data_IF_420790540976
#
_entry.id   IF_420790540976
#
_cell.length_a   1.000
_cell.length_b   1.000
_cell.length_c   1.000
_cell.angle_alpha   90.00
_cell.angle_beta   90.00
_cell.angle_gamma   90.00
#
_symmetry.space_group_name_H-M   'P 1'
#
loop_
_entity.id
_entity.type
_entity.pdbx_description
1 polymer ?
#
# COMPACT_ATOMS: atom_id res chain seq x y z
N UNK A 1 4.00 -22.37 20.80
CA UNK A 1 5.52 -22.04 19.42
C UNK A 1 6.17 -23.18 18.95
N UNK A 2 6.26 -23.57 18.13
CA UNK A 2 6.23 -25.11 17.45
C UNK A 2 7.56 -24.87 15.83
N UNK A 3 8.03 -25.49 15.86
CA UNK A 3 9.32 -25.22 14.64
C UNK A 3 8.39 -25.35 13.20
N UNK A 4 8.71 -24.07 12.96
CA UNK A 4 8.55 -23.87 11.25
C UNK A 4 9.31 -24.00 10.20
N UNK A 5 9.62 -23.63 8.72
CA UNK A 5 9.68 -23.29 7.92
C UNK A 5 9.61 -22.38 6.92
N UNK A 6 10.56 -21.63 6.53
CA UNK A 6 10.00 -20.66 4.98
C UNK A 6 11.16 -21.33 3.87
N UNK A 7 10.34 -21.65 2.78
CA UNK A 7 11.06 -22.19 1.91
C UNK A 7 10.87 -21.03 0.88
N UNK A 8 11.81 -20.84 -0.29
CA UNK A 8 11.80 -19.59 -1.25
C UNK A 8 11.89 -20.71 -2.38
N UNK A 9 11.01 -20.48 -3.79
CA UNK A 9 11.06 -21.22 -4.65
C UNK A 9 12.45 -21.81 -5.23
N UNK A 10 13.46 -20.72 -5.43
CA UNK A 10 15.12 -20.88 -5.74
C UNK A 10 15.17 -22.06 -4.62
N UNK A 11 14.88 -22.68 -3.78
CA UNK A 11 15.15 -23.63 -3.06
C UNK A 11 15.83 -23.13 -1.73
N UNK A 12 15.91 -22.48 -1.42
CA UNK A 12 16.52 -21.54 0.46
C UNK A 12 15.58 -22.04 0.96
N UNK A 13 15.83 -22.54 2.32
CA UNK A 13 15.38 -22.79 3.30
C UNK A 13 15.82 -22.25 4.64
N UNK A 14 14.74 -21.65 5.63
CA UNK A 14 15.16 -21.03 6.74
C UNK A 14 13.82 -21.64 7.79
N UNK A 15 14.87 -21.77 9.00
CA UNK A 15 14.14 -22.95 9.80
C UNK A 15 13.95 -22.08 11.43
N UNK A 16 13.04 -21.98 12.14
CA UNK A 16 12.68 -21.04 12.72
C UNK A 16 11.44 -21.62 13.78
N UNK A 17 11.12 -21.00 14.14
CA UNK A 17 9.56 -20.53 15.35
C UNK A 17 8.31 -20.03 15.02
N UNK A 18 7.32 -20.82 15.05
CA UNK A 18 5.81 -20.57 14.54
C UNK A 18 5.73 -19.29 15.63
N UNK A 19 5.65 -18.35 15.37
CA UNK A 19 4.64 -17.24 16.33
C UNK A 19 3.46 -16.87 16.22
N UNK A 20 2.55 -17.17 14.87
CA UNK A 20 1.37 -16.76 14.47
C UNK A 20 0.31 -17.69 14.60
N UNK A 21 -0.97 -17.83 13.75
CA UNK A 21 -1.77 -19.01 13.09
C UNK A 21 -0.99 -20.26 13.17
N UNK A 22 -1.61 -20.95 12.78
CA UNK A 22 -1.23 -22.66 12.63
C UNK A 22 -1.42 -22.72 10.97
N UNK A 23 -0.72 -23.71 10.50
CA UNK A 23 -0.55 -23.95 9.28
C UNK A 23 -0.37 -23.31 8.07
N UNK A 24 -0.41 -22.95 6.78
CA UNK A 24 0.30 -23.01 5.56
C UNK A 24 0.40 -20.83 5.48
N UNK A 25 0.98 -20.73 5.06
CA UNK A 25 1.13 -19.11 4.22
C UNK A 25 1.50 -19.00 2.70
N UNK A 26 1.24 -18.80 1.95
CA UNK A 26 2.23 -18.96 0.53
C UNK A 26 1.64 -17.17 0.18
N UNK A 27 2.58 -17.29 -1.16
CA UNK A 27 2.76 -15.53 -1.29
C UNK A 27 3.93 -15.11 -1.71
N UNK A 28 4.23 -14.17 -2.23
CA UNK A 28 5.40 -13.64 -2.67
C UNK A 28 6.32 -12.57 -1.54
N UNK A 29 7.52 -12.80 -1.58
CA UNK A 29 7.98 -13.03 -0.33
C UNK A 29 8.76 -11.56 -0.53
N UNK A 30 8.57 -10.58 0.69
CA UNK A 30 9.10 -9.10 0.11
C UNK A 30 9.86 -8.75 1.63
N UNK A 31 10.26 -8.00 1.15
CA UNK A 31 11.07 -7.19 2.74
C UNK A 31 10.87 -5.99 2.62
N UNK A 32 11.02 -5.25 4.01
CA UNK A 32 10.03 -3.80 3.95
C UNK A 32 11.20 -3.23 5.46
N UNK A 33 11.74 -2.24 5.04
CA UNK A 33 13.06 -1.44 5.64
C UNK A 33 12.49 -0.74 7.04
N UNK A 34 11.40 -0.23 7.32
CA UNK A 34 10.57 0.26 8.19
C UNK A 34 11.19 -0.12 9.63
N UNK A 35 11.50 0.57 10.59
CA UNK A 35 11.66 0.73 12.26
C UNK A 35 10.47 0.27 12.96
N UNK A 36 9.15 1.25 12.65
CA UNK A 36 8.07 0.92 13.32
C UNK A 36 7.42 0.88 12.22
N UNK A 37 5.86 0.25 12.55
CA UNK A 37 4.72 -0.01 12.07
C UNK A 37 4.29 -1.30 11.68
N UNK A 38 4.81 -1.90 12.22
CA UNK A 38 4.38 -3.80 11.80
C UNK A 38 2.88 -3.53 11.83
N UNK A 39 2.55 -3.15 12.72
CA UNK A 39 0.85 -3.23 12.80
C UNK A 39 0.15 -2.77 11.49
N UNK A 40 0.65 -1.73 11.01
CA UNK A 40 0.01 -0.99 9.73
C UNK A 40 0.36 -1.66 9.01
N UNK A 41 1.44 -2.11 8.33
CA UNK A 41 2.21 -2.99 7.56
C UNK A 41 1.31 -4.62 6.84
N UNK A 42 0.92 -5.12 8.33
CA UNK A 42 0.05 -6.18 8.32
C UNK A 42 -0.95 -5.79 7.85
N UNK A 43 -1.60 -4.65 8.13
CA UNK A 43 -3.27 -4.53 8.19
C UNK A 43 -3.34 -3.51 6.70
N UNK A 44 -2.17 -3.31 6.39
CA UNK A 44 -2.39 -2.53 5.05
C UNK A 44 -2.82 -3.65 3.70
N UNK A 45 -3.37 -3.37 2.93
CA UNK A 45 -4.32 -4.09 1.94
C UNK A 45 -3.19 -4.52 0.69
N UNK A 46 -2.02 -3.31 0.33
CA UNK A 46 -1.33 -3.29 -0.67
C UNK A 46 -0.77 -4.71 -0.30
N UNK A 47 -0.65 -5.15 1.07
CA UNK A 47 0.40 -6.46 1.40
C UNK A 47 -0.65 -7.98 0.62
N UNK A 48 -1.83 -7.52 0.44
CA UNK A 48 -2.57 -9.29 0.03
C UNK A 48 -1.93 -10.15 -0.97
N UNK A 49 -1.53 -10.87 -0.33
CA UNK A 49 -0.43 -12.11 -1.28
C UNK A 49 1.13 -12.07 -1.16
N UNK A 50 1.70 -11.11 0.05
CA UNK A 50 2.41 -10.92 0.21
C UNK A 50 3.04 -11.52 1.60
N UNK A 51 4.42 -12.67 1.70
CA UNK A 51 4.92 -12.51 2.82
C UNK A 51 5.73 -11.73 3.06
N UNK A 52 5.36 -10.81 4.38
CA UNK A 52 6.34 -9.67 4.54
C UNK A 52 7.59 -10.04 5.46
N UNK A 53 8.42 -9.68 5.29
CA UNK A 53 9.87 -9.82 5.88
C UNK A 53 10.31 -8.59 6.29
N UNK A 54 10.56 -8.27 7.70
CA UNK A 54 11.11 -7.49 8.67
C UNK A 54 12.62 -7.30 8.96
N UNK A 55 12.79 -6.09 8.25
CA UNK A 55 14.49 -6.25 8.53
C UNK A 55 14.93 -5.68 9.80
N UNK A 56 14.06 -4.87 10.41
CA UNK A 56 14.46 -4.50 11.68
C UNK A 56 14.22 -5.62 12.81
N UNK A 57 15.37 -5.61 13.70
CA UNK A 57 15.73 -7.13 14.81
C UNK A 57 14.44 -7.38 15.33
N UNK A 58 13.79 -6.35 16.09
CA UNK A 58 12.92 -6.26 17.44
C UNK A 58 11.94 -6.26 16.73
N UNK A 59 10.92 -6.98 16.26
CA UNK A 59 9.70 -6.87 15.87
C UNK A 59 8.37 -7.35 17.13
N UNK A 60 7.22 -6.15 17.15
CA UNK A 60 6.00 -6.54 18.12
C UNK A 60 6.22 -6.11 20.09
N UNK A 61 7.70 -5.45 20.03
CA UNK A 61 7.85 -4.48 21.37
C UNK A 61 7.27 -3.65 22.01
N UNK A 62 6.43 -2.92 20.81
CA UNK A 62 5.59 -2.21 21.49
C UNK A 62 4.01 -2.33 21.46
N UNK A 63 3.77 -3.71 21.20
CA UNK A 63 2.68 -4.08 21.06
C UNK A 63 1.27 -3.76 19.63
N UNK A 64 0.18 -3.86 19.68
CA UNK A 64 -1.39 -3.84 18.91
C UNK A 64 -2.05 -3.24 19.67
N UNK A 65 -2.56 -2.20 19.02
CA UNK A 65 -4.04 -1.78 19.42
C UNK A 65 -5.00 -1.53 18.29
N UNK A 66 -6.17 -1.13 18.28
CA UNK A 66 -6.91 -0.66 17.31
C UNK A 66 -7.14 0.52 16.24
N UNK A 67 -6.04 1.36 16.94
CA UNK A 67 -6.02 2.81 16.10
C UNK A 67 -5.19 2.57 15.18
N UNK A 68 -4.10 1.57 14.87
CA UNK A 68 -2.61 1.82 14.25
C UNK A 68 -3.24 0.86 13.37
N UNK A 69 -4.68 0.22 12.96
CA UNK A 69 -4.95 -0.46 11.76
C UNK A 69 -5.87 0.33 10.85
N UNK A 70 -4.70 -0.20 9.70
CA UNK A 70 -4.74 0.26 8.48
C UNK A 70 -6.47 -0.23 7.48
N UNK A 71 -7.08 -0.85 7.86
CA UNK A 71 -8.26 -1.36 7.13
C UNK A 71 -9.38 -2.57 8.43
N UNK A 72 -9.81 -3.02 7.72
CA UNK A 72 -10.86 -3.81 8.42
C UNK A 72 -10.43 -5.30 8.92
N UNK A 73 -8.86 -5.85 8.85
CA UNK A 73 -8.10 -6.81 9.12
C UNK A 73 -6.61 -6.88 8.59
N UNK A 74 -6.15 -7.66 8.96
CA UNK A 74 -4.70 -7.67 8.51
C UNK A 74 -4.98 -8.38 6.95
N UNK A 75 -3.94 -8.14 6.17
CA UNK A 75 -4.02 -8.39 4.59
C UNK A 75 -2.65 -9.49 4.26
N UNK A 76 -1.78 -9.23 4.88
CA UNK A 76 -0.61 -9.78 4.82
C UNK A 76 -0.44 -11.23 4.60
N UNK A 77 -0.16 -11.76 3.68
CA UNK A 77 -0.18 -13.74 3.57
C UNK A 77 0.39 -14.43 4.65
N UNK A 78 1.75 -13.61 4.75
CA UNK A 78 2.48 -13.86 6.31
C UNK A 78 3.33 -12.85 6.82
N UNK A 79 4.44 -12.76 8.06
CA UNK A 79 5.24 -12.73 8.68
C UNK A 79 6.12 -13.55 8.53
N UNK A 80 7.63 -12.55 8.47
CA UNK A 80 9.20 -12.98 9.02
C UNK A 80 9.79 -11.92 9.35
N UNK A 81 10.02 -12.75 10.94
CA UNK A 81 11.20 -11.59 11.38
C UNK A 81 11.99 -12.08 12.27
N UNK A 82 13.27 -11.85 12.58
CA UNK A 82 14.26 -12.17 13.59
C UNK A 82 13.74 -12.09 14.99
N UNK A 83 13.60 -11.69 15.77
CA UNK A 83 13.26 -11.55 17.31
C UNK A 83 12.11 -11.21 17.55
N UNK A 84 11.21 -11.96 18.02
CA UNK A 84 9.64 -11.75 18.93
C UNK A 84 9.87 -11.11 20.03
N UNK A 85 10.10 -9.64 20.71
CA UNK A 85 10.56 -9.86 22.35
C UNK A 85 9.52 -10.51 23.17
N UNK A 86 10.38 -11.17 24.26
CA UNK A 86 9.63 -11.80 25.80
C UNK A 86 8.91 -10.93 26.10
N UNK A 87 8.89 -9.78 26.14
CA UNK A 87 7.93 -8.48 26.53
C UNK A 87 7.76 -7.61 25.59
N UNK A 88 5.96 -6.97 25.58
CA UNK A 88 5.77 -5.88 25.15
C UNK A 88 6.15 -4.60 25.56
N UNK A 89 6.52 -3.55 25.59
CA UNK A 89 5.67 -2.33 26.54
C UNK A 89 5.52 -1.21 25.64
N UNK A 90 4.31 -0.56 25.89
CA UNK A 90 4.19 0.91 25.28
C UNK A 90 2.67 0.84 25.86
N UNK A 91 2.35 2.29 26.36
CA UNK A 91 1.32 3.04 26.60
C UNK A 91 -0.04 2.45 26.09
N UNK A 92 0.06 2.34 25.02
CA UNK A 92 -1.25 2.49 24.03
C UNK A 92 -1.09 0.81 24.13
N UNK A 93 -0.42 0.18 24.17
CA UNK A 93 -0.42 -1.52 23.87
C UNK A 93 -1.77 -2.19 24.42
N UNK A 94 -2.46 -3.11 23.78
CA UNK A 94 -3.59 -3.60 24.09
C UNK A 94 -3.62 -5.07 24.29
N UNK A 95 -2.72 -5.42 23.03
CA UNK A 95 -2.35 -6.78 22.99
C UNK A 95 -0.92 -7.15 22.49
N UNK A 96 -0.47 -8.35 22.65
CA UNK A 96 0.72 -8.91 21.96
C UNK A 96 1.06 -9.38 20.83
N UNK A 97 2.05 -8.80 19.86
CA UNK A 97 1.53 -8.82 18.46
C UNK A 97 1.86 -10.69 17.98
N UNK A 98 2.17 -11.88 18.56
CA UNK A 98 1.83 -12.90 18.78
C UNK A 98 0.10 -13.85 18.75
N UNK A 99 -0.44 -12.78 19.95
CA UNK A 99 -1.37 -12.68 19.98
C UNK A 99 -2.71 -12.31 18.78
N UNK A 100 -2.28 -11.16 18.30
CA UNK A 100 -3.18 -10.48 16.92
C UNK A 100 -2.58 -11.08 15.98
N UNK A 101 -1.48 -11.81 15.79
CA UNK A 101 -1.38 -12.41 14.40
C UNK A 101 -2.11 -14.03 14.45
N UNK A 102 -2.38 -14.60 15.49
CA UNK A 102 -3.65 -16.05 15.76
C UNK A 102 -4.32 -14.93 15.74
N UNK A 103 -4.92 -14.05 16.41
CA UNK A 103 -6.10 -13.97 16.30
C UNK A 103 -6.67 -13.38 14.69
N UNK A 104 -6.05 -12.69 13.78
CA UNK A 104 -5.92 -12.50 12.33
C UNK A 104 -5.89 -13.56 11.56
N UNK A 105 -5.15 -14.47 11.96
CA UNK A 105 -5.31 -16.16 11.37
C UNK A 105 -3.88 -15.61 10.30
N UNK A 106 -2.77 -15.06 10.49
CA UNK A 106 -1.63 -14.67 9.81
C UNK A 106 -0.68 -15.65 10.60
N UNK A 107 0.01 -16.69 9.32
CA UNK A 107 1.25 -17.65 9.94
C UNK A 107 2.54 -16.52 9.43
N UNK A 108 3.23 -16.93 10.50
CA UNK A 108 4.20 -15.99 11.26
C UNK A 108 5.73 -16.76 11.73
N UNK A 109 6.85 -16.84 11.34
CA UNK A 109 8.20 -17.31 11.56
C UNK A 109 8.65 -16.45 12.26
N UNK A 110 9.57 -16.97 13.35
CA UNK A 110 10.38 -15.44 13.85
C UNK A 110 11.96 -16.84 14.39
N UNK A 111 12.73 -15.70 14.51
CA UNK A 111 14.37 -16.99 14.65
C UNK A 111 15.23 -17.30 13.42
N UNK A 112 14.59 -16.31 12.23
CA UNK A 112 15.85 -16.74 10.97
C UNK A 112 16.59 -15.69 10.79
N UNK A 113 17.44 -15.52 9.86
CA UNK A 113 18.54 -14.68 9.60
C UNK A 113 17.71 -13.88 8.50
N UNK A 114 17.14 -12.92 9.17
CA UNK A 114 16.64 -11.94 7.76
C UNK A 114 17.34 -11.00 7.04
N UNK A 115 19.07 -10.77 7.34
CA UNK A 115 19.75 -10.33 6.80
C UNK A 115 20.26 -11.58 5.00
N UNK A 116 20.25 -12.46 5.27
CA UNK A 116 20.32 -13.28 4.37
C UNK A 116 19.06 -13.71 3.43
N UNK A 117 18.04 -13.41 3.99
CA UNK A 117 16.85 -13.40 3.21
C UNK A 117 17.06 -12.28 2.47
N UNK A 118 16.77 -11.31 2.85
CA UNK A 118 16.92 -9.68 2.38
C UNK A 118 17.92 -9.55 1.79
N UNK A 119 19.08 -10.42 1.51
CA UNK A 119 20.10 -10.39 0.62
C UNK A 119 19.94 -11.28 -0.71
N UNK A 120 19.14 -12.30 -0.35
CA UNK A 120 18.76 -13.04 -1.65
C UNK A 120 17.39 -12.28 -2.00
N UNK A 121 16.45 -11.79 -1.84
CA UNK A 121 15.50 -10.89 -2.41
C UNK A 121 16.47 -9.71 -3.23
N UNK A 122 17.17 -9.13 -2.92
CA UNK A 122 17.64 -8.13 -3.53
C UNK A 122 18.44 -8.44 -5.00
N UNK A 123 19.25 -9.42 -4.16
CA UNK A 123 19.88 -10.04 -5.84
C UNK A 123 19.66 -10.81 -6.86
N UNK A 124 18.44 -11.75 -6.29
CA UNK A 124 17.56 -12.51 -7.53
C UNK A 124 16.26 -11.92 -7.39
N UNK A 125 15.61 -10.93 -6.72
CA UNK A 125 14.45 -10.46 -7.47
C UNK A 125 13.60 -10.68 -5.98
N UNK A 126 11.94 -10.45 -5.74
CA UNK A 126 11.00 -10.80 -4.93
C UNK A 126 11.09 -12.31 -5.29
N UNK A 127 10.80 -13.04 -4.55
CA UNK A 127 10.63 -14.49 -4.47
C UNK A 127 9.29 -14.98 -4.10
N UNK A 128 8.52 -15.89 -4.76
CA UNK A 128 7.56 -17.03 -4.32
C UNK A 128 7.83 -17.65 -3.09
N UNK A 129 7.24 -17.74 -2.08
CA UNK A 129 7.82 -18.41 -0.84
C UNK A 129 6.66 -19.27 0.20
N UNK A 130 6.78 -20.25 1.24
CA UNK A 130 5.55 -20.78 1.65
C UNK A 130 6.35 -20.92 2.85
N UNK A 131 5.48 -20.07 4.35
CA UNK A 131 5.59 -20.35 5.71
C UNK A 131 5.17 -21.67 6.30
N UNK A 132 5.65 -22.67 7.02
CA UNK A 132 4.97 -24.28 7.40
C UNK A 132 5.03 -24.07 8.31
N UNK A 133 4.59 -25.22 9.41
CA UNK A 133 4.45 -25.70 10.42
C UNK A 133 4.36 -27.26 10.44
N UNK A 134 5.54 -27.74 9.48
CA UNK A 134 6.00 -28.88 9.27
C UNK A 134 6.80 -28.89 8.37
N UNK A 135 6.39 -30.22 7.32
CA UNK A 135 7.85 -30.41 6.37
C UNK A 135 8.30 -29.19 5.42
N UNK A 136 9.97 -29.44 4.90
CA UNK A 136 10.36 -28.61 4.64
C UNK A 136 10.24 -28.92 3.12
N UNK A 137 9.88 -30.05 2.63
CA UNK A 137 10.19 -30.54 1.23
C UNK A 137 8.38 -29.84 1.20
N UNK A 138 7.44 -29.77 1.05
CA UNK A 138 5.91 -29.52 1.45
C UNK A 138 6.22 -28.14 1.55
N UNK A 139 6.55 -27.39 2.44
CA UNK A 139 6.77 -26.10 1.58
C UNK A 139 7.54 -25.62 0.46
N UNK A 140 8.07 -26.65 0.11
CA UNK A 140 9.27 -25.97 -1.63
C UNK A 140 8.44 -26.22 -2.60
N UNK A 141 7.56 -26.73 -2.55
CA UNK A 141 6.72 -27.47 -3.19
C UNK A 141 5.32 -26.00 -3.44
N UNK A 142 4.82 -25.88 -2.09
CA UNK A 142 4.14 -25.20 -2.49
C UNK A 142 4.25 -23.55 -2.73
N UNK A 143 5.75 -23.29 -2.38
CA UNK A 143 6.42 -21.85 -2.70
C UNK A 143 6.44 -21.85 -4.50
N UNK A 144 6.92 -23.01 -4.74
CA UNK A 144 6.98 -23.50 -6.41
C UNK A 144 6.12 -23.24 -6.94
N UNK A 145 4.81 -23.79 -6.38
CA UNK A 145 3.02 -23.26 -7.11
C UNK A 145 2.80 -22.28 -6.89
N UNK A 146 3.21 -21.55 -6.45
CA UNK A 146 2.39 -19.92 -6.28
C UNK A 146 2.80 -19.33 -7.72
N UNK A 147 2.02 -18.76 -8.68
CA UNK A 147 2.28 -18.14 -9.88
C UNK A 147 2.86 -16.81 -9.80
N UNK A 148 3.05 -15.71 -8.53
CA UNK A 148 3.83 -14.61 -8.27
C UNK A 148 2.33 -13.55 -8.84
N UNK A 149 2.49 -12.54 -8.07
CA UNK A 149 1.83 -11.51 -8.53
C UNK A 149 1.17 -11.06 -9.98
N UNK A 150 1.65 -11.03 -10.79
CA UNK A 150 1.93 -10.71 -12.29
C UNK A 150 0.67 -11.25 -12.80
N UNK A 151 -0.55 -10.52 -13.37
CA UNK A 151 -1.62 -10.82 -13.75
C UNK A 151 -2.63 -10.85 -12.59
N UNK A 152 -2.69 -10.78 -11.49
CA UNK A 152 -3.41 -10.59 -10.69
C UNK A 152 -4.22 -9.61 -10.18
N UNK A 153 -5.46 -9.26 -10.55
CA UNK A 153 -6.24 -8.10 -9.98
C UNK A 153 -6.82 -8.84 -8.51
N UNK A 154 -5.95 -8.22 -7.49
CA UNK A 154 -6.08 -8.20 -6.06
C UNK A 154 -6.69 -7.12 -5.32
N UNK A 155 -7.00 -6.07 -6.53
CA UNK A 155 -7.89 -4.69 -6.26
C UNK A 155 -9.45 -5.22 -5.92
N UNK A 156 -9.51 -5.75 -6.59
CA UNK A 156 -11.36 -6.32 -6.44
C UNK A 156 -11.05 -7.13 -5.58
N UNK A 157 -10.51 -7.95 -4.86
CA UNK A 157 -10.40 -9.08 -3.60
C UNK A 157 -10.41 -8.05 -2.55
N UNK A 158 -9.65 -7.16 -2.33
CA UNK A 158 -9.58 -6.70 -1.24
C UNK A 158 -10.42 -5.20 -0.57
N UNK A 159 -11.40 -4.34 -1.95
CA UNK A 159 -11.99 -3.85 -1.84
C UNK A 159 -12.87 -4.10 -1.05
N UNK A 160 -13.90 -2.80 -0.48
CA UNK A 160 -14.95 -2.77 -0.50
C UNK A 160 -16.38 -3.39 -1.53
N UNK A 161 -17.24 -4.19 -0.92
CA UNK A 161 -18.59 -4.68 -1.49
C UNK A 161 -19.65 -3.47 -1.43
N UNK A 162 -19.59 -2.87 -0.62
CA UNK A 162 -20.83 -1.72 -0.70
C UNK A 162 -20.05 -0.08 -0.63
N UNK A 163 -20.59 0.35 -0.74
CA UNK A 163 -20.49 2.08 -1.07
C UNK A 163 -20.67 2.39 0.21
N UNK A 164 -19.69 3.40 1.24
CA UNK A 164 -19.68 3.88 2.51
C UNK A 164 -19.59 5.32 2.38
N UNK A 165 -20.16 5.86 4.02
CA UNK A 165 -19.42 7.69 4.08
C UNK A 165 -18.10 7.00 5.17
N UNK A 166 -17.65 7.86 5.29
CA UNK A 166 -16.35 8.04 6.03
C UNK A 166 -16.38 9.01 6.60
N UNK A 167 -16.32 9.58 7.92
CA UNK A 167 -16.18 11.01 8.37
C UNK A 167 -14.93 11.21 9.61
N UNK A 168 -14.41 9.84 10.06
CA UNK A 168 -13.37 10.08 11.10
C UNK A 168 -12.13 10.58 10.45
N UNK A 169 -11.38 11.69 10.89
CA UNK A 169 -10.26 12.23 10.85
C UNK A 169 -9.34 11.91 11.80
N UNK A 170 -7.86 12.04 11.67
CA UNK A 170 -6.91 11.90 12.50
C UNK A 170 -7.25 12.12 14.03
N UNK A 171 -6.77 11.25 15.08
CA UNK A 171 -6.53 11.15 16.31
C UNK A 171 -5.80 12.23 16.84
N UNK A 172 -4.62 13.37 16.29
CA UNK A 172 -3.36 13.87 16.69
C UNK A 172 -3.50 14.87 16.17
N UNK A 173 -4.03 15.57 15.44
CA UNK A 173 -4.50 16.85 14.86
C UNK A 173 -5.93 17.30 14.74
N UNK A 174 -6.06 18.20 15.42
CA UNK A 174 -7.71 18.29 15.68
C UNK A 174 -8.13 18.71 14.73
N UNK A 175 -9.46 17.48 14.57
CA UNK A 175 -10.40 17.20 13.00
C UNK A 175 -11.20 18.34 12.63
N UNK A 176 -10.75 18.43 11.51
CA UNK A 176 -12.01 19.74 11.08
C UNK A 176 -13.55 19.07 11.26
N UNK A 177 -14.40 19.61 12.05
CA UNK A 177 -15.40 18.76 12.29
C UNK A 177 -16.21 18.63 10.38
N UNK A 178 -16.93 17.54 10.81
CA UNK A 178 -17.52 16.99 9.65
C UNK A 178 -18.72 17.78 9.28
N UNK A 179 -19.02 18.95 9.73
CA UNK A 179 -19.74 19.95 9.88
C UNK A 179 -19.47 21.34 8.95
N UNK A 180 -18.15 21.23 8.46
CA UNK A 180 -17.00 21.89 7.90
C UNK A 180 -16.28 21.65 6.61
N UNK A 181 -16.81 20.03 6.38
CA UNK A 181 -16.21 19.52 5.13
C UNK A 181 -16.75 20.39 4.02
N UNK A 182 -16.24 20.88 3.40
CA UNK A 182 -16.24 21.84 1.94
C UNK A 182 -16.56 21.03 0.62
N UNK A 183 -15.65 20.11 0.51
CA UNK A 183 -15.77 19.09 -0.67
C UNK A 183 -16.14 17.70 -0.29
N UNK A 184 -16.88 17.11 -1.48
CA UNK A 184 -17.28 15.99 -1.64
C UNK A 184 -16.08 15.25 -2.53
N UNK A 185 -15.73 14.34 -1.90
CA UNK A 185 -14.94 13.45 -2.45
C UNK A 185 -15.14 12.31 -2.72
N UNK A 186 -15.29 11.23 -3.75
CA UNK A 186 -15.33 9.92 -3.99
C UNK A 186 -13.88 9.08 -4.20
N UNK A 187 -14.04 8.29 -3.37
CA UNK A 187 -12.99 7.25 -3.35
C UNK A 187 -12.69 6.08 -3.79
N UNK A 188 -12.19 5.92 -4.99
CA UNK A 188 -12.02 4.30 -5.32
C UNK A 188 -11.44 3.59 -4.30
N UNK A 189 -12.01 2.66 -3.40
CA UNK A 189 -11.45 1.39 -2.93
C UNK A 189 -10.64 0.04 -3.29
N UNK A 190 -9.43 0.35 -3.91
CA UNK A 190 -8.42 -0.68 -3.97
C UNK A 190 -8.19 -1.49 -3.13
N UNK A 191 -8.00 -1.14 -2.09
CA UNK A 191 -7.65 -1.60 -0.74
C UNK A 191 -7.06 -0.11 -0.27
N UNK A 192 -7.98 0.50 0.20
CA UNK A 192 -7.39 1.95 0.69
C UNK A 192 -7.19 1.61 2.15
N UNK A 193 -6.18 2.18 2.71
CA UNK A 193 -5.75 2.12 4.17
C UNK A 193 -6.76 3.51 4.63
N UNK A 194 -7.11 3.05 6.44
CA UNK A 194 -7.65 4.20 6.74
C UNK A 194 -6.53 5.76 6.88
N UNK A 195 -5.47 5.79 7.06
CA UNK A 195 -4.72 7.11 6.88
C UNK A 195 -4.92 7.46 6.12
N UNK A 196 -5.45 7.41 4.50
CA UNK A 196 -6.09 8.15 4.12
C UNK A 196 -7.01 8.95 3.88
N UNK A 197 -7.99 8.33 4.46
CA UNK A 197 -9.36 8.57 4.78
C UNK A 197 -9.78 9.64 5.81
N UNK A 198 -8.54 9.29 6.77
CA UNK A 198 -8.26 10.14 7.56
C UNK A 198 -8.19 11.47 7.58
N UNK A 199 -6.74 11.47 6.36
CA UNK A 199 -6.26 13.02 5.81
C UNK A 199 -7.11 13.67 4.71
N UNK A 200 -8.30 12.69 4.33
CA UNK A 200 -8.80 13.62 3.61
C UNK A 200 -10.06 14.52 3.99
N UNK A 201 -10.30 13.99 5.22
CA UNK A 201 -11.40 14.09 6.04
C UNK A 201 -10.51 15.52 6.83
N UNK A 202 -9.10 15.76 6.97
CA UNK A 202 -8.38 16.33 7.71
C UNK A 202 -8.73 17.63 6.46
N UNK A 203 -8.25 17.07 5.39
CA UNK A 203 -8.30 18.20 4.61
C UNK A 203 -9.42 18.84 4.01
N UNK A 204 -10.62 18.63 4.55
CA UNK A 204 -11.88 19.27 4.61
C UNK A 204 -12.80 18.18 3.47
N UNK A 205 -12.74 16.87 3.59
CA UNK A 205 -13.68 16.50 2.50
C UNK A 205 -14.24 15.60 3.10
N UNK A 206 -15.63 15.74 2.58
CA UNK A 206 -16.38 14.44 2.82
C UNK A 206 -16.15 13.24 1.94
N UNK A 207 -16.33 12.08 2.67
CA UNK A 207 -15.56 11.00 1.62
C UNK A 207 -16.67 9.57 1.51
N UNK A 208 -16.62 9.49 0.08
CA UNK A 208 -17.65 8.58 -0.07
C UNK A 208 -17.11 7.67 -1.15
N UNK A 209 -16.75 6.14 0.22
CA UNK A 209 -15.66 5.13 -0.40
C UNK A 209 -16.84 4.32 -0.81
N UNK A 210 -16.22 4.05 -2.46
CA UNK A 210 -17.29 3.21 -3.41
C UNK A 210 -15.83 1.96 -3.99
N UNK A 211 -16.58 0.86 -4.36
CA UNK A 211 -16.14 -0.48 -4.58
C UNK A 211 -15.18 -0.22 -5.93
N UNK A 212 -14.05 -0.65 -6.04
CA UNK A 212 -12.86 -0.77 -7.02
C UNK A 212 -14.01 -0.94 -8.18
N UNK A 213 -14.88 -1.59 -8.40
CA UNK A 213 -15.70 -2.25 -9.81
C UNK A 213 -16.65 -1.00 -10.23
N UNK A 214 -16.75 0.19 -9.71
CA UNK A 214 -17.64 1.53 -9.70
C UNK A 214 -17.66 1.96 -11.31
N UNK A 215 -18.74 1.75 -11.97
CA UNK A 215 -18.57 3.04 -13.34
C UNK A 215 -18.41 4.09 -12.65
N UNK A 216 -17.95 5.12 -14.27
CA UNK A 216 -17.69 6.38 -13.97
C UNK A 216 -18.82 7.26 -13.85
N UNK A 217 -20.47 6.54 -14.74
CA UNK A 217 -21.53 7.37 -14.44
C UNK A 217 -21.88 7.27 -13.27
N UNK A 218 -21.77 5.95 -12.21
CA UNK A 218 -21.70 6.14 -10.33
C UNK A 218 -21.21 7.00 -10.01
N UNK A 219 -20.35 6.92 -10.28
CA UNK A 219 -19.01 8.28 -9.38
C UNK A 219 -19.73 9.54 -9.73
N UNK A 220 -20.03 9.76 -10.97
CA UNK A 220 -20.41 11.44 -10.97
C UNK A 220 -21.99 11.50 -11.03
N UNK A 221 -22.68 10.65 -11.25
CA UNK A 221 -24.40 10.60 -10.34
C UNK A 221 -24.25 11.30 -8.92
N UNK A 222 -22.68 10.72 -8.14
CA UNK A 222 -22.75 11.47 -6.76
C UNK A 222 -22.26 12.71 -6.67
N UNK A 223 -22.53 13.79 -8.34
CA UNK A 223 -21.36 14.69 -7.80
C UNK A 223 -20.31 15.45 -7.08
N UNK A 224 -19.41 14.25 -7.49
CA UNK A 224 -17.67 14.67 -6.46
C UNK A 224 -17.43 16.10 -7.11
N UNK A 225 -16.87 16.92 -5.83
CA UNK A 225 -15.62 17.92 -6.74
C UNK A 225 -14.39 17.66 -6.72
N UNK A 226 -13.71 16.30 -6.16
CA UNK A 226 -13.18 15.51 -6.38
C UNK A 226 -13.00 14.08 -6.31
N UNK A 227 -12.23 13.16 -7.17
CA UNK A 227 -12.27 11.83 -7.11
C UNK A 227 -10.71 11.52 -6.71
N UNK A 228 -10.77 10.49 -6.02
CA UNK A 228 -9.52 9.93 -5.13
C UNK A 228 -9.40 8.30 -5.91
N UNK A 229 -8.36 7.76 -6.16
CA UNK A 229 -7.75 7.00 -6.42
C UNK A 229 -6.96 6.03 -5.17
N UNK A 230 -7.15 5.23 -4.62
CA UNK A 230 -6.14 4.72 -3.30
C UNK A 230 -5.43 3.67 -4.24
N UNK A 231 -4.33 3.52 -2.94
CA UNK A 231 -3.53 2.47 -3.08
C UNK A 231 -4.40 1.11 -2.89
N UNK A 232 -3.59 -0.02 -3.45
CA UNK A 232 -4.03 -1.35 -3.32
C UNK A 232 -2.72 -2.33 -3.85
N UNK A 233 -3.01 -3.69 -3.85
CA UNK A 233 -2.39 -4.85 -4.24
C UNK A 233 -2.48 -5.00 -5.71
N UNK A 234 -1.49 -5.84 -5.93
CA UNK A 234 -1.30 -6.47 -7.12
C UNK A 234 -0.88 -5.73 -8.15
N UNK A 235 -1.32 -6.26 -9.44
CA UNK A 235 -0.86 -6.18 -11.00
C UNK A 235 -2.06 -5.04 -11.57
N UNK A 236 -1.34 -3.78 -11.86
CA UNK A 236 -2.59 -2.71 -12.22
C UNK A 236 -2.83 -3.04 -13.62
N UNK A 237 -2.32 -3.85 -14.70
CA UNK A 237 -2.67 -4.05 -15.87
C UNK A 237 -4.13 -4.89 -16.00
N UNK A 238 -4.53 -6.01 -14.96
CA UNK A 238 -5.23 -6.40 -15.43
C UNK A 238 -6.97 -5.50 -14.58
N UNK A 239 -6.23 -4.69 -13.95
CA UNK A 239 -7.43 -3.94 -13.75
C UNK A 239 -8.29 -2.57 -14.53
N UNK A 240 -8.47 -3.35 -15.62
CA UNK A 240 -9.41 -2.77 -17.04
C UNK A 240 -10.84 -2.00 -16.61
N UNK A 241 -11.45 -2.52 -15.73
CA UNK A 241 -12.72 -1.98 -15.12
C UNK A 241 -12.37 -0.48 -14.63
N UNK A 242 -11.26 -0.35 -13.42
CA UNK A 242 -10.75 0.72 -12.96
C UNK A 242 -10.32 1.90 -14.58
N UNK A 243 -9.39 1.41 -15.04
CA UNK A 243 -9.21 2.45 -16.24
C UNK A 243 -9.90 2.81 -17.10
N UNK A 244 -10.70 2.32 -17.66
CA UNK A 244 -12.06 2.57 -18.48
C UNK A 244 -13.00 3.83 -17.60
N UNK A 245 -13.03 3.24 -16.15
CA UNK A 245 -13.91 4.42 -15.56
C UNK A 245 -12.77 5.25 -15.46
N UNK A 246 -11.61 5.73 -14.90
CA UNK A 246 -10.60 6.96 -14.82
C UNK A 246 -10.73 7.62 -16.50
N UNK A 247 -10.53 7.12 -17.58
CA UNK A 247 -10.73 7.79 -19.03
C UNK A 247 -11.90 8.78 -18.72
N UNK A 248 -13.26 7.98 -18.54
CA UNK A 248 -14.57 9.02 -18.51
C UNK A 248 -14.49 10.35 -17.02
N UNK A 249 -14.05 9.80 -16.25
CA UNK A 249 -13.91 10.63 -14.89
C UNK A 249 -12.90 11.78 -15.77
N UNK A 250 -11.76 11.34 -16.51
CA UNK A 250 -10.73 12.49 -16.85
C UNK A 250 -11.25 13.39 -17.83
N UNK A 251 -12.48 13.12 -18.83
CA UNK A 251 -13.18 13.90 -19.37
C UNK A 251 -14.07 14.76 -18.93
N UNK A 252 -14.25 14.47 -17.81
CA UNK A 252 -15.47 15.23 -16.96
C UNK A 252 -14.55 16.25 -16.46
N UNK A 253 -13.66 16.52 -16.22
CA UNK A 253 -12.10 17.27 -16.05
C UNK A 253 -12.58 17.93 -14.63
N UNK A 254 -12.98 17.02 -13.58
CA UNK A 254 -13.08 16.45 -12.05
C UNK A 254 -11.44 16.43 -11.62
N UNK A 255 -11.10 17.08 -10.63
CA UNK A 255 -10.12 16.76 -9.94
C UNK A 255 -9.81 15.67 -9.73
N UNK A 256 -8.42 14.66 -10.19
CA UNK A 256 -8.16 13.53 -9.33
C UNK A 256 -6.96 13.66 -8.70
N UNK A 257 -6.68 12.71 -7.61
CA UNK A 257 -5.83 12.76 -6.87
C UNK A 257 -5.39 10.56 -6.99
N UNK A 258 -4.26 10.28 -7.19
CA UNK A 258 -3.77 9.10 -7.34
C UNK A 258 -2.97 8.46 -6.11
N UNK A 259 -2.65 7.65 -5.37
CA UNK A 259 -1.83 6.87 -4.62
C UNK A 259 -1.57 5.69 -5.12
N UNK A 260 -0.04 5.23 -4.80
CA UNK A 260 0.50 3.85 -5.33
C UNK A 260 -0.40 3.22 -6.51
N UNK A 261 -1.34 2.54 -5.99
CA UNK A 261 -1.60 1.79 -7.51
C UNK A 261 -2.96 2.67 -8.15
N UNK A 262 -3.22 3.76 -7.35
CA UNK A 262 -4.13 4.90 -7.96
C UNK A 262 -2.95 5.60 -8.94
N UNK A 263 -1.79 5.72 -8.36
CA UNK A 263 -0.82 6.39 -9.81
C UNK A 263 -0.81 5.68 -10.89
N UNK A 264 -0.74 4.28 -10.57
CA UNK A 264 -0.20 3.37 -11.29
C UNK A 264 -1.53 3.41 -12.82
N UNK A 265 -3.10 3.56 -11.87
CA UNK A 265 -4.11 3.10 -12.97
C UNK A 265 -4.33 4.82 -13.45
N UNK A 266 -4.15 5.98 -12.85
CA UNK A 266 -4.07 6.83 -13.69
C UNK A 266 -2.79 6.96 -14.81
N UNK A 267 -1.58 6.75 -14.60
CA UNK A 267 -0.59 6.51 -15.94
C UNK A 267 -1.34 5.48 -16.79
N UNK A 268 -1.90 4.06 -16.70
CA UNK A 268 -2.66 3.35 -17.75
C UNK A 268 -3.88 4.25 -18.32
N UNK A 269 -4.69 4.60 -17.70
CA UNK A 269 -5.50 5.80 -18.10
C UNK A 269 -5.49 6.74 -18.95
N UNK A 270 -4.09 7.19 -18.75
CA UNK A 270 -3.30 8.45 -19.81
C UNK A 270 -2.77 7.49 -20.90
N UNK A 271 -2.25 6.27 -21.08
CA UNK A 271 -1.62 5.76 -22.08
C UNK A 271 -0.26 5.93 -21.87
N UNK A 272 0.10 5.35 -20.74
CA UNK A 272 1.38 5.03 -19.92
C UNK A 272 1.25 3.68 -19.85
N UNK A 273 2.70 3.03 -19.90
CA UNK A 273 2.77 1.62 -19.73
C UNK A 273 2.97 1.57 -18.03
N UNK A 274 2.91 0.23 -17.61
CA UNK A 274 3.69 -0.53 -16.56
C UNK A 274 4.68 -1.34 -16.40
N UNK A 275 5.64 -1.58 -15.54
CA UNK A 275 6.49 -2.81 -15.26
C UNK A 275 6.30 -3.03 -13.71
N UNK A 276 6.88 -4.18 -13.89
CA UNK A 276 7.29 -5.19 -12.86
C UNK A 276 8.70 -4.92 -12.24
N UNK A 277 8.73 -4.02 -11.27
CA UNK A 277 10.24 -4.33 -10.39
C UNK A 277 11.50 -5.66 -9.94
N UNK A 278 12.40 -5.29 -10.19
CA UNK A 278 13.08 -6.66 -9.52
C UNK A 278 12.07 -7.05 -7.91
N UNK A 279 12.44 -6.21 -7.31
CA UNK A 279 12.34 -6.38 -5.81
C UNK A 279 11.10 -5.52 -5.35
N UNK A 280 10.19 -4.80 -5.84
CA UNK A 280 9.67 -3.10 -5.47
C UNK A 280 10.49 -2.59 -4.81
N UNK A 281 10.04 -1.51 -3.77
CA UNK A 281 10.20 -0.83 -2.85
C UNK A 281 9.33 -0.53 -1.82
N UNK A 282 9.80 -1.18 -0.44
CA UNK A 282 9.16 -1.51 0.79
C UNK A 282 9.62 -0.86 1.99
N UNK A 283 9.42 0.29 2.37
CA UNK A 283 10.39 1.05 3.49
C UNK A 283 9.86 2.78 3.97
N UNK A 284 10.34 2.80 4.44
CA UNK A 284 9.92 4.30 5.13
C UNK A 284 10.97 5.35 5.05
N UNK A 285 11.71 5.05 4.58
CA UNK A 285 13.28 5.90 3.90
C UNK A 285 13.43 5.99 2.72
N UNK A 286 12.63 6.36 1.70
CA UNK A 286 12.94 5.89 0.70
C UNK A 286 13.21 8.35 -0.03
N UNK A 287 14.42 8.63 -0.20
CA UNK A 287 14.22 9.89 -0.65
C UNK A 287 13.76 9.87 -2.11
N UNK A 288 12.54 10.67 -2.63
CA UNK A 288 12.59 11.31 -3.36
C UNK A 288 12.60 13.33 -3.59
N UNK A 289 12.78 12.90 -5.22
CA UNK A 289 12.53 14.23 -5.63
C UNK A 289 11.43 14.96 -5.94
N UNK A 290 10.96 15.73 -6.00
CA UNK A 290 10.35 16.81 -6.41
C UNK A 290 11.29 17.52 -7.55
N UNK A 291 10.67 17.14 -8.94
CA UNK A 291 11.31 18.06 -10.29
C UNK A 291 10.95 19.52 -10.59
N UNK A 292 10.18 19.49 -10.03
CA UNK A 292 9.67 20.95 -9.76
C UNK A 292 10.20 21.98 -9.50
N UNK A 293 10.71 21.53 -7.67
CA UNK A 293 11.37 22.75 -7.45
C UNK A 293 12.72 22.14 -6.54
N UNK A 294 12.82 20.89 -7.19
CA UNK A 294 14.14 20.25 -6.68
C UNK A 294 14.96 19.64 -5.04
N UNK A 295 12.99 19.80 -4.14
CA UNK A 295 13.56 19.43 -3.01
C UNK A 295 13.20 17.85 -2.87
N UNK A 296 13.87 17.54 -1.82
CA UNK A 296 14.14 15.76 -1.70
C UNK A 296 13.14 15.83 -0.12
N UNK A 297 12.61 14.64 -0.53
CA UNK A 297 11.42 14.21 0.84
C UNK A 297 11.54 12.77 1.11
N UNK A 298 11.42 12.71 2.29
CA UNK A 298 12.11 11.05 2.50
C UNK A 298 10.43 10.04 2.75
N UNK A 299 10.01 9.45 2.17
CA UNK A 299 8.67 8.81 1.78
C UNK A 299 8.72 7.18 2.20
N UNK A 300 7.54 7.20 2.39
CA UNK A 300 7.31 5.76 2.88
C UNK A 300 6.40 5.01 1.24
N UNK A 301 7.00 3.81 1.02
CA UNK A 301 6.76 3.32 -0.35
C UNK A 301 6.41 1.80 0.21
N UNK A 302 5.67 1.29 -1.00
CA UNK A 302 5.20 -0.13 -0.68
C UNK A 302 4.64 -0.73 -2.11
N UNK A 303 5.64 -0.81 -3.11
CA UNK A 303 5.11 -1.14 -4.30
C UNK A 303 5.74 -1.87 -5.22
N UNK A 304 5.41 -2.97 -6.14
CA UNK A 304 5.88 -4.30 -6.80
C UNK A 304 6.34 -3.55 -8.17
N UNK A 305 5.43 -3.00 -8.47
CA UNK A 305 4.92 -2.21 -9.96
C UNK A 305 5.02 -1.00 -9.64
N UNK A 306 5.73 0.10 -11.64
CA UNK A 306 5.65 1.44 -11.13
C UNK A 306 5.36 1.23 -13.06
N UNK A 307 5.52 2.36 -12.77
CA UNK A 307 5.23 3.54 -14.36
C UNK A 307 6.28 3.19 -14.92
N UNK A 308 6.05 2.77 -16.23
CA UNK A 308 7.44 2.93 -17.30
C UNK A 308 7.74 4.76 -17.95
N UNK A 309 8.36 5.03 -17.43
CA UNK A 309 8.63 6.52 -17.82
C UNK A 309 9.00 7.07 -19.14
N UNK A 310 9.51 5.64 -19.89
CA UNK A 310 9.98 6.26 -21.03
C UNK A 310 8.81 5.68 -21.87
N UNK A 311 7.40 5.34 -21.22
CA UNK A 311 5.90 5.11 -21.95
C UNK A 311 5.14 6.32 -22.22
N UNK A 312 5.68 7.49 -21.45
CA UNK A 312 4.74 8.49 -20.80
C UNK A 312 4.42 9.04 -21.83
N UNK A 313 3.04 9.45 -22.61
CA UNK A 313 3.02 10.31 -23.39
C UNK A 313 2.75 11.79 -22.77
N UNK A 314 2.52 12.95 -23.98
CA UNK A 314 2.45 14.37 -24.50
C UNK A 314 1.77 14.75 -23.20
N UNK A 315 0.74 14.27 -22.60
CA UNK A 315 -0.43 14.57 -21.95
C UNK A 315 -0.26 14.17 -20.12
N UNK A 316 1.16 13.81 -20.30
CA UNK A 316 1.45 13.52 -19.23
C UNK A 316 3.41 14.04 -18.33
N UNK A 317 3.47 14.72 -17.59
CA UNK A 317 4.42 15.33 -16.66
C UNK A 317 5.50 14.57 -15.68
N UNK A 318 6.17 13.69 -15.58
CA UNK A 318 6.58 13.68 -14.30
C UNK A 318 7.03 14.65 -13.27
N UNK A 319 7.09 14.30 -12.27
CA UNK A 319 6.72 15.24 -10.90
C UNK A 319 7.74 14.76 -9.94
N UNK A 320 7.96 13.82 -9.79
CA UNK A 320 8.64 13.21 -8.72
C UNK A 320 9.82 12.16 -9.04
N UNK A 321 11.02 11.81 -8.47
CA UNK A 321 11.96 10.41 -8.62
C UNK A 321 12.58 9.68 -7.73
N UNK A 322 12.60 8.65 -7.89
CA UNK A 322 13.33 8.35 -6.55
C UNK A 322 14.96 8.65 -6.50
N UNK A 323 15.47 8.88 -5.78
CA UNK A 323 16.70 8.93 -5.04
C UNK A 323 17.39 7.60 -5.80
N UNK A 324 17.32 6.08 -5.05
CA UNK A 324 17.59 4.91 -4.91
C UNK A 324 17.95 4.79 -6.48
N UNK A 325 17.20 4.84 -7.60
CA UNK A 325 17.28 3.46 -9.05
C UNK A 325 16.72 4.80 -9.72
N UNK A 326 16.47 6.19 -9.74
CA UNK A 326 15.43 7.29 -10.45
C UNK A 326 14.43 6.60 -11.31
N UNK A 327 13.96 5.24 -10.66
CA UNK A 327 12.09 5.16 -10.73
C UNK A 327 11.61 6.50 -10.59
N UNK A 328 10.28 6.49 -11.55
CA UNK A 328 9.69 7.35 -12.02
C UNK A 328 8.55 7.46 -10.72
N UNK A 329 7.70 8.18 -9.70
CA UNK A 329 7.43 8.24 -8.48
C UNK A 329 6.45 9.32 -8.25
N UNK A 330 5.88 10.47 -9.47
CA UNK A 330 5.13 11.11 -9.40
C UNK A 330 4.89 11.58 -11.13
N UNK A 331 3.24 11.71 -11.41
CA UNK A 331 2.64 12.36 -12.42
C UNK A 331 1.92 13.03 -12.59
N UNK A 332 1.67 14.10 -13.20
CA UNK A 332 0.36 15.02 -13.41
C UNK A 332 0.32 15.34 -14.65
N UNK A 333 -1.00 15.67 -14.99
CA UNK A 333 -1.66 15.77 -16.56
C UNK A 333 -1.31 17.56 -16.90
N UNK A 334 -1.34 17.54 -18.22
CA UNK A 334 -1.15 18.82 -18.83
C UNK A 334 -2.56 19.40 -19.22
N UNK A 335 -3.50 18.43 -19.09
CA UNK A 335 -4.62 19.17 -20.26
C UNK A 335 -5.63 18.98 -19.03
N UNK A 336 -5.56 18.37 -18.07
CA UNK A 336 -6.52 18.79 -16.72
C UNK A 336 -5.93 18.73 -15.34
N UNK A 337 -6.82 18.75 -14.41
CA UNK A 337 -6.94 18.40 -12.86
C UNK A 337 -6.26 17.28 -12.42
N UNK A 338 -5.57 16.50 -12.75
CA UNK A 338 -5.32 15.29 -12.00
C UNK A 338 -3.55 14.74 -12.00
N UNK A 339 -3.12 14.80 -11.23
CA UNK A 339 -1.89 14.26 -10.33
C UNK A 339 -2.26 12.91 -9.53
N UNK A 340 -0.61 12.33 -9.40
CA UNK A 340 -0.24 11.05 -8.62
C UNK A 340 0.43 11.14 -8.10
N UNK A 341 0.98 10.30 -6.72
CA UNK A 341 2.19 9.68 -5.99
C UNK A 341 2.30 8.16 -6.10
N UNK A 342 3.52 7.35 -6.57
CA UNK A 342 4.06 6.22 -6.47
C UNK A 342 4.53 6.33 -4.93
N UNK A 343 4.75 6.54 -3.77
CA UNK A 343 4.60 6.04 -2.77
C UNK A 343 3.47 6.50 -1.76
N UNK A 344 3.87 6.40 -0.40
CA UNK A 344 2.91 6.93 0.66
C UNK A 344 2.54 8.35 1.16
N UNK A 345 1.73 9.22 0.31
CA UNK A 345 2.22 10.51 1.33
C UNK A 345 0.97 10.73 2.99
N UNK A 346 0.25 9.76 3.30
CA UNK A 346 0.18 8.99 4.18
C UNK A 346 0.81 8.60 4.96
N UNK A 347 1.87 7.88 5.17
CA UNK A 347 2.82 7.66 5.85
C UNK A 347 2.22 6.19 6.11
N UNK A 348 2.09 5.91 7.56
CA UNK A 348 1.43 5.06 8.57
C UNK A 348 1.67 3.14 7.86
N UNK A 349 3.16 3.19 8.54
CA UNK A 349 4.35 3.91 8.87
C UNK A 349 4.25 4.79 7.57
N UNK A 350 5.95 6.00 8.60
CA UNK A 350 6.96 6.19 7.83
C UNK A 350 6.54 8.12 8.47
N UNK A 351 7.56 8.59 7.59
CA UNK A 351 7.88 10.20 7.28
C UNK A 351 6.47 10.61 7.05
N UNK A 352 6.04 12.14 7.48
CA UNK A 352 4.92 13.20 7.09
C UNK A 352 5.63 14.11 6.05
N UNK A 353 6.64 13.51 5.40
CA UNK A 353 7.34 15.25 4.17
C UNK A 353 6.28 15.56 3.23
N UNK A 354 5.72 14.56 2.59
CA UNK A 354 5.03 15.07 1.37
C UNK A 354 3.88 15.10 1.73
N UNK A 355 2.96 14.67 3.06
CA UNK A 355 1.43 15.01 3.54
C UNK A 355 0.96 16.04 3.07
N UNK A 356 1.40 17.09 2.15
CA UNK A 356 1.16 18.63 1.85
C UNK A 356 0.28 18.46 0.49
N UNK A 357 0.64 16.79 -0.35
CA UNK A 357 -0.68 16.50 -1.47
C UNK A 357 -1.69 16.57 -1.46
N UNK A 358 -2.31 16.02 0.04
CA UNK A 358 -3.55 16.21 0.69
C UNK A 358 -4.05 17.54 0.37
N UNK A 359 -3.41 18.19 1.00
CA UNK A 359 -3.78 20.01 0.82
C UNK A 359 -4.19 20.36 -0.65
N UNK A 360 -2.92 20.43 -1.46
CA UNK A 360 -2.54 20.35 -2.75
C UNK A 360 -3.91 20.11 -3.32
N UNK A 361 -4.24 18.80 -3.09
CA UNK A 361 -5.98 18.16 -4.08
C UNK A 361 -6.87 19.38 -3.75
N UNK A 362 -6.90 19.42 -2.11
CA UNK A 362 -7.99 20.61 -2.03
C UNK A 362 -8.13 21.40 -2.56
N UNK A 363 -6.81 22.66 -2.38
CA UNK A 363 -6.82 23.72 -3.29
C UNK A 363 -6.85 23.19 -4.85
N UNK A 364 -7.10 22.10 -5.34
CA UNK A 364 -7.43 22.02 -7.31
C UNK A 364 -8.59 22.03 -6.67
N UNK A 365 -9.30 21.02 -5.70
CA UNK A 365 -10.87 21.21 -6.06
C UNK A 365 -11.60 22.85 -5.45
N UNK A 366 -10.71 23.62 -5.09
CA UNK A 366 -11.27 24.87 -4.52
C UNK A 366 -11.44 25.74 -6.13
N UNK A 367 -10.17 25.58 -6.85
CA UNK A 367 -9.97 26.29 -8.13
C UNK A 367 -10.66 25.75 -9.46
N UNK A 368 -10.88 24.46 -9.05
CA UNK A 368 -12.30 24.00 -10.21
C UNK A 368 -13.47 24.68 -9.80
N UNK A 369 -14.36 24.62 -8.50
CA UNK A 369 -15.23 25.44 -8.31
C UNK A 369 -15.89 26.74 -8.69
N UNK A 370 -14.43 27.70 -8.88
CA UNK A 370 -14.12 28.81 -8.97
C UNK A 370 -14.14 29.35 -10.44
N UNK A 371 -13.87 28.48 -11.38
CA UNK A 371 -13.79 28.43 -12.82
C UNK A 371 -15.38 27.60 -13.35
#
# INVERSE_FOLDING_TARGET
MGPAVLALADGSIFRGKSIGAPGRAVGEVVFNTALTGYQEILSDPSYAQQIVTLTYPHIGNVGVNAEDMESRQAFAAGLVIRDLPLRASNWRMQETLDAFLVQQGIVAIAGIDTRRLTRILRSKGAQSGCILTGEAAAALEAARAFPGLQGMDLAKVVSTTQTYEWSQGSTFDPPVSANEAVFQVVAFDFGIKHTILRLLVDAGCRVTVVPAQTSAEQVLALKPDGVFLSNGPGDPEPCDYAVRAIEKILTAKIPVFGICLGHQLLGLASGARTLKMKFGHHGANHPVQDLLTGRVFITSQNHGFAIDEASLPKNLKATHRSLFDGSLQGIMRTDCVAFSFQGHPEASPGPYDIKHLFAEFSAHMCRARAS
#
